data_IF_990509429572
#
_entry.id   IF_990509429572
#
_cell.length_a   1.000
_cell.length_b   1.000
_cell.length_c   1.000
_cell.angle_alpha   90.00
_cell.angle_beta   90.00
_cell.angle_gamma   90.00
#
_symmetry.space_group_name_H-M   'P 1'
#
loop_
_entity.id
_entity.type
_entity.pdbx_description
1 polymer ?
#
# COMPACT_ATOMS: atom_id res chain seq x y z
N UNK A 1 -6.16 15.54 -17.30
CA UNK A 1 -6.71 15.74 -16.29
C UNK A 1 -7.89 15.04 -15.69
N UNK A 2 -7.12 14.13 -14.49
CA UNK A 2 -8.40 13.65 -14.13
C UNK A 2 -8.93 14.53 -12.80
N UNK A 3 -10.41 14.55 -12.51
CA UNK A 3 -10.56 15.36 -11.73
C UNK A 3 -11.31 13.85 -10.57
N UNK A 4 -10.53 14.19 -9.64
CA UNK A 4 -11.28 13.96 -7.91
C UNK A 4 -12.63 14.51 -7.43
N UNK A 5 -13.48 14.27 -7.60
CA UNK A 5 -14.52 14.65 -7.04
C UNK A 5 -14.06 14.90 -5.96
N UNK A 6 -13.92 15.23 -5.08
CA UNK A 6 -14.01 16.17 -3.64
C UNK A 6 -15.46 16.41 -2.68
N UNK A 7 -15.60 15.84 -2.17
CA UNK A 7 -17.45 15.80 -1.19
C UNK A 7 -17.31 16.85 -0.95
N UNK A 8 -17.76 18.46 -0.67
CA UNK A 8 -17.85 19.91 0.14
C UNK A 8 -18.00 19.11 1.48
N UNK A 9 -16.99 19.69 2.21
CA UNK A 9 -17.66 19.69 4.05
C UNK A 9 -16.22 18.83 5.30
N UNK A 10 -15.61 18.08 4.44
CA UNK A 10 -14.69 17.32 5.02
C UNK A 10 -13.16 17.94 4.71
N UNK A 11 -12.74 18.60 5.60
CA UNK A 11 -11.04 19.10 5.76
C UNK A 11 -10.65 17.73 5.52
N UNK A 12 -10.09 17.76 4.99
CA UNK A 12 -8.88 16.09 4.77
C UNK A 12 -8.35 15.95 5.81
N UNK A 13 -8.47 15.27 6.79
CA UNK A 13 -7.86 14.59 7.75
C UNK A 13 -6.20 14.89 7.35
N UNK A 14 -5.70 15.24 8.43
CA UNK A 14 -3.94 16.07 8.50
C UNK A 14 -3.48 14.74 9.35
N UNK A 15 -2.51 14.31 8.61
CA UNK A 15 -1.58 13.38 9.10
C UNK A 15 -1.04 14.49 10.54
N UNK A 16 -1.35 13.33 11.61
CA UNK A 16 -1.08 13.72 13.18
C UNK A 16 0.49 13.04 13.48
N UNK A 17 1.00 13.56 14.09
CA UNK A 17 1.91 12.77 15.01
C UNK A 17 2.00 12.33 16.32
N UNK A 18 2.53 11.46 17.09
CA UNK A 18 2.30 11.37 18.22
C UNK A 18 3.38 9.78 19.05
N UNK A 19 2.47 9.24 19.64
CA UNK A 19 3.38 7.91 20.67
C UNK A 19 2.94 6.96 20.23
N UNK A 20 3.08 5.48 20.15
CA UNK A 20 2.32 4.41 20.22
C UNK A 20 2.97 3.41 20.64
N UNK A 21 2.95 2.56 21.34
CA UNK A 21 3.63 1.72 22.75
C UNK A 21 5.50 2.35 22.96
N UNK A 22 5.37 3.78 23.47
CA UNK A 22 6.53 4.44 23.40
C UNK A 22 7.06 4.66 22.10
N UNK A 23 6.70 4.53 21.13
CA UNK A 23 7.46 4.75 19.63
C UNK A 23 7.00 5.79 18.66
N UNK A 24 7.85 6.72 18.36
CA UNK A 24 7.61 7.86 17.86
C UNK A 24 6.53 7.43 16.39
N UNK A 25 5.08 7.96 16.46
CA UNK A 25 4.74 7.02 14.98
C UNK A 25 3.70 8.63 14.29
N UNK A 26 3.30 8.54 13.20
CA UNK A 26 2.48 8.85 12.43
C UNK A 26 0.86 8.59 12.59
N UNK A 27 -0.28 8.99 12.71
CA UNK A 27 -1.63 8.52 11.87
C UNK A 27 -1.64 9.20 10.95
N UNK A 28 -2.02 8.24 10.13
CA UNK A 28 -2.05 8.62 8.73
C UNK A 28 -3.43 8.11 8.21
N UNK A 29 -4.34 9.38 7.83
CA UNK A 29 -5.74 9.54 8.01
C UNK A 29 -6.50 8.91 6.78
N UNK A 30 -7.14 7.39 6.59
CA UNK A 30 -7.78 6.94 5.54
C UNK A 30 -9.20 7.54 5.61
N UNK A 31 -9.86 7.18 4.18
CA UNK A 31 -11.39 6.90 4.15
C UNK A 31 -11.99 5.96 5.37
N UNK A 32 -13.22 6.65 5.55
CA UNK A 32 -13.78 6.26 6.64
C UNK A 32 -13.66 6.30 7.75
N UNK A 33 -12.85 7.36 8.88
CA UNK A 33 -12.51 7.33 9.60
C UNK A 33 -11.26 6.32 10.14
N UNK A 34 -10.71 5.58 9.15
CA UNK A 34 -9.67 4.84 10.00
C UNK A 34 -8.25 6.14 9.80
N UNK A 35 -7.25 5.35 10.69
CA UNK A 35 -6.15 6.16 10.90
C UNK A 35 -5.16 4.34 11.25
N UNK A 36 -3.83 4.42 9.81
CA UNK A 36 -2.83 3.90 9.74
C UNK A 36 -1.37 4.33 10.82
N UNK A 37 -1.11 3.65 11.60
CA UNK A 37 -0.06 4.15 12.78
C UNK A 37 1.40 3.47 11.99
N UNK A 38 2.24 4.51 11.24
CA UNK A 38 3.46 4.67 10.23
C UNK A 38 4.70 5.10 11.27
N UNK A 39 5.90 4.68 11.27
CA UNK A 39 7.12 5.20 11.43
C UNK A 39 7.02 6.60 10.61
N UNK A 40 7.55 8.06 11.03
CA UNK A 40 7.52 8.90 10.54
C UNK A 40 8.68 8.76 8.49
N UNK A 41 9.59 7.80 9.22
CA UNK A 41 10.48 7.77 7.95
C UNK A 41 9.88 6.77 6.90
N UNK A 42 9.06 5.98 7.21
CA UNK A 42 8.63 5.25 6.28
C UNK A 42 7.47 6.30 5.10
N UNK A 43 6.74 6.75 6.31
CA UNK A 43 5.56 7.75 5.68
C UNK A 43 6.45 8.61 5.06
N UNK A 44 6.89 9.18 5.72
CA UNK A 44 7.96 10.26 4.45
C UNK A 44 7.88 9.63 2.62
N UNK A 45 8.77 8.93 3.21
CA UNK A 45 9.00 8.03 2.06
C UNK A 45 8.21 7.87 0.82
N UNK A 46 7.15 6.67 1.48
CA UNK A 46 5.53 6.94 0.66
C UNK A 46 4.97 7.74 0.01
N UNK A 47 4.57 8.77 0.76
CA UNK A 47 4.12 10.24 0.93
C UNK A 47 4.85 10.52 -0.34
N UNK A 48 5.93 10.89 -0.65
CA UNK A 48 6.86 11.12 -1.38
C UNK A 48 6.68 10.23 -2.81
N UNK A 49 6.89 9.08 -2.71
CA UNK A 49 6.89 8.13 -4.06
C UNK A 49 5.80 8.31 -4.35
N UNK A 50 4.41 8.02 -4.06
CA UNK A 50 2.95 7.43 -3.90
C UNK A 50 1.94 8.60 -3.60
N UNK A 51 2.85 9.84 -3.31
CA UNK A 51 1.76 10.99 -2.71
C UNK A 51 0.56 10.70 -1.52
N UNK A 52 0.14 11.36 -0.81
CA UNK A 52 -0.35 11.07 0.70
C UNK A 52 -1.69 10.87 0.39
N UNK A 53 -2.56 10.75 -0.26
CA UNK A 53 -4.03 10.01 -0.07
C UNK A 53 -3.36 8.59 -0.34
N UNK A 54 -4.18 8.20 1.07
CA UNK A 54 -4.64 6.71 1.02
C UNK A 54 -6.12 6.55 1.41
N UNK A 55 -6.20 5.49 0.91
CA UNK A 55 -7.88 4.68 1.05
C UNK A 55 -8.03 3.15 2.49
N UNK A 56 -9.05 3.34 3.46
CA UNK A 56 -9.53 2.07 3.46
C UNK A 56 -9.98 1.28 2.82
N UNK A 57 -9.82 -0.24 2.80
CA UNK A 57 -9.87 -1.21 1.94
C UNK A 57 -10.43 -2.74 2.63
N UNK A 58 -11.48 -3.14 2.64
CA UNK A 58 -12.28 -3.98 3.34
C UNK A 58 -11.36 -5.24 2.89
N UNK A 59 -11.24 -6.48 3.19
CA UNK A 59 -10.23 -7.68 2.54
C UNK A 59 -10.22 -8.81 3.47
N UNK A 60 -11.21 -9.65 3.70
CA UNK A 60 -11.48 -10.96 4.36
C UNK A 60 -11.58 -10.38 6.06
N UNK A 61 -12.23 -9.20 6.54
CA UNK A 61 -13.30 -8.84 7.84
C UNK A 61 -11.94 -8.03 8.07
N UNK A 62 -10.61 -7.76 7.63
CA UNK A 62 -9.94 -6.44 8.15
C UNK A 62 -9.48 -5.71 7.06
N UNK A 63 -9.05 -4.27 8.09
CA UNK A 63 -9.22 -2.72 7.27
C UNK A 63 -7.78 -2.79 6.46
N UNK A 64 -7.79 -2.44 5.53
CA UNK A 64 -6.04 -2.30 4.87
C UNK A 64 -5.75 -1.09 4.50
N UNK A 65 -5.02 -0.17 4.56
CA UNK A 65 -4.44 1.22 4.15
C UNK A 65 -4.03 0.51 2.57
N UNK A 66 -4.83 1.11 1.53
CA UNK A 66 -4.46 1.17 -0.13
C UNK A 66 -4.54 1.85 -0.73
N UNK A 67 -3.86 1.71 -1.99
CA UNK A 67 -3.78 2.84 -3.02
C UNK A 67 -3.75 2.41 -4.12
N UNK A 68 -4.61 2.98 -5.12
CA UNK A 68 -3.50 2.54 -7.00
C UNK A 68 -3.00 3.25 -7.14
N UNK A 69 -1.81 2.67 -7.49
CA UNK A 69 -0.81 2.88 -8.04
C UNK A 69 -0.38 2.67 -9.21
N UNK A 70 0.18 3.56 -10.21
CA UNK A 70 0.64 3.40 -11.63
C UNK A 70 2.36 2.97 -11.83
N UNK A 71 2.78 1.59 -12.13
CA UNK A 71 3.96 1.07 -12.30
C UNK A 71 4.56 1.39 -13.43
N UNK A 72 5.91 1.61 -13.28
CA UNK A 72 6.71 2.50 -14.81
C UNK A 72 6.63 1.49 -15.93
N UNK A 73 5.90 0.72 -15.80
CA UNK A 73 5.23 -0.22 -17.09
C UNK A 73 3.94 0.60 -17.69
N UNK A 74 3.62 1.21 -16.58
CA UNK A 74 2.36 2.04 -16.97
C UNK A 74 1.12 1.54 -16.47
N UNK A 75 1.05 0.24 -16.19
CA UNK A 75 -0.15 -0.63 -14.92
C UNK A 75 -0.67 0.02 -14.26
N UNK A 76 -1.46 0.14 -13.87
CA UNK A 76 -2.08 0.94 -13.05
C UNK A 76 -3.04 -0.82 -11.73
N UNK A 77 -2.17 -0.54 -10.66
CA UNK A 77 -2.69 -1.76 -9.55
C UNK A 77 -2.67 -1.05 -8.52
N UNK A 78 -3.54 -1.60 -7.57
CA UNK A 78 -3.62 -1.83 -6.15
C UNK A 78 -2.97 -2.24 -5.08
N UNK A 79 -1.80 -1.18 -4.55
CA UNK A 79 -0.89 -1.42 -3.75
C UNK A 79 -1.26 -1.51 -2.04
N UNK A 80 -0.88 -2.28 -1.37
CA UNK A 80 -1.26 -1.82 -0.03
C UNK A 80 0.28 -1.22 0.36
N UNK A 81 -0.33 -0.31 1.78
CA UNK A 81 1.19 0.65 2.20
C UNK A 81 1.96 -0.59 3.39
N UNK A 82 1.22 -1.30 3.70
CA UNK A 82 2.51 -2.37 4.09
C UNK A 82 3.28 -3.24 3.04
N UNK A 83 3.02 -3.47 2.07
CA UNK A 83 3.87 -3.76 0.77
C UNK A 83 4.80 -2.93 0.66
N UNK A 84 4.46 -1.76 0.83
CA UNK A 84 5.39 -0.70 0.06
C UNK A 84 6.43 -0.44 1.05
N UNK A 85 5.74 -0.45 2.43
CA UNK A 85 6.95 -0.02 3.53
C UNK A 85 7.47 -1.30 3.52
N UNK A 86 7.08 -2.55 3.36
CA UNK A 86 8.44 -3.69 3.63
C UNK A 86 9.06 -4.32 2.27
N UNK A 87 8.77 -3.23 1.04
CA UNK A 87 9.63 -3.93 -0.20
C UNK A 87 9.40 -5.09 -1.10
N UNK A 88 8.25 -5.42 -0.41
CA UNK A 88 7.54 -6.98 -0.72
C UNK A 88 7.72 -7.07 -2.11
N UNK A 89 7.93 -8.37 -2.62
CA UNK A 89 7.84 -8.91 -3.76
C UNK A 89 6.85 -9.65 -3.82
N UNK A 90 6.31 -9.63 -5.18
CA UNK A 90 4.75 -10.33 -5.66
C UNK A 90 4.79 -11.76 -5.02
N UNK A 91 5.49 -12.26 -5.26
CA UNK A 91 5.65 -13.69 -4.51
C UNK A 91 5.45 -13.71 -2.67
N UNK A 92 5.53 -12.65 -2.60
CA UNK A 92 5.72 -12.24 -0.31
C UNK A 92 4.02 -11.91 -0.15
N UNK A 93 3.87 -11.95 1.23
CA UNK A 93 2.93 -11.48 2.00
C UNK A 93 3.45 -10.81 3.01
N UNK A 94 3.11 -9.63 3.36
CA UNK A 94 3.25 -8.79 4.65
C UNK A 94 1.82 -9.35 5.45
N UNK A 95 2.44 -9.41 6.76
CA UNK A 95 1.64 -10.25 7.66
C UNK A 95 2.01 -8.84 9.01
N UNK A 96 0.80 -8.86 10.38
CA UNK A 96 1.43 -7.89 11.13
C UNK A 96 1.49 -9.10 12.21
N UNK A 97 2.25 -8.59 13.42
CA UNK A 97 2.17 -9.52 14.61
C UNK A 97 1.02 -9.44 15.88
N UNK A 98 0.58 -8.19 15.75
CA UNK A 98 -0.18 -8.33 16.63
C UNK A 98 -1.74 -8.65 15.71
N UNK A 99 -1.64 -9.02 14.98
CA UNK A 99 -2.91 -9.06 13.86
C UNK A 99 -3.86 -7.72 13.63
N UNK A 100 -3.55 -6.72 14.12
CA UNK A 100 -4.10 -5.09 13.28
C UNK A 100 -3.47 -5.15 12.15
N UNK A 101 -4.23 -5.02 11.00
CA UNK A 101 -3.35 -4.25 9.55
C UNK A 101 -2.68 -2.73 9.53
N UNK A 102 -3.46 -2.05 10.14
CA UNK A 102 -3.45 -0.45 10.60
C UNK A 102 -2.26 -0.13 11.13
N UNK A 103 -1.42 -0.74 11.95
CA UNK A 103 -0.34 -0.68 12.55
C UNK A 103 0.72 -1.52 11.70
N UNK A 104 1.23 -0.69 11.02
CA UNK A 104 2.64 -0.57 10.16
C UNK A 104 3.82 -0.33 10.08
N UNK A 105 3.82 0.07 11.76
CA UNK A 105 5.37 0.12 12.09
C UNK A 105 6.23 -1.06 11.55
N UNK A 106 7.22 -1.00 11.27
CA UNK A 106 8.56 -1.97 11.18
C UNK A 106 8.71 -3.02 11.83
N UNK A 107 8.31 -2.95 13.17
CA UNK A 107 8.33 -3.84 14.34
C UNK A 107 7.48 -4.52 14.48
N UNK A 108 6.37 -4.07 13.77
CA UNK A 108 5.16 -5.10 13.74
C UNK A 108 5.37 -5.68 12.18
N UNK A 109 6.17 -5.78 11.42
CA UNK A 109 5.75 -5.95 9.95
C UNK A 109 6.79 -7.22 9.73
N UNK A 110 6.33 -8.61 9.71
CA UNK A 110 7.11 -9.06 8.83
C UNK A 110 6.92 -10.03 7.15
N UNK A 111 7.97 -10.12 6.38
CA UNK A 111 7.17 -10.69 4.85
C UNK A 111 7.37 -12.28 5.19
N UNK A 112 6.62 -12.77 4.80
CA UNK A 112 6.36 -14.09 4.39
C UNK A 112 5.71 -14.65 3.08
N UNK A 113 7.13 -15.69 2.37
CA UNK A 113 7.02 -16.32 1.19
C UNK A 113 5.68 -16.66 0.41
N UNK A 114 4.78 -16.94 0.01
CA UNK A 114 3.78 -17.44 -0.74
C UNK A 114 4.67 -19.12 -1.02
N UNK A 115 4.26 -20.59 -1.03
CA UNK A 115 5.29 -21.89 -1.28
C UNK A 115 4.31 -22.14 -2.52
N UNK A 116 5.37 -22.98 -3.02
CA UNK A 116 4.56 -23.77 -4.62
C UNK A 116 4.00 -23.24 -5.56
N UNK A 117 3.02 -23.82 -6.20
CA UNK A 117 2.37 -23.02 -7.37
C UNK A 117 1.67 -21.62 -7.53
N UNK A 118 1.23 -21.48 -5.76
CA UNK A 118 0.88 -20.04 -5.71
C UNK A 118 1.98 -18.90 -5.97
N UNK A 119 3.18 -19.34 -5.33
CA UNK A 119 4.70 -18.34 -5.40
C UNK A 119 4.63 -18.65 -7.11
N UNK A 120 4.71 -19.61 -7.55
CA UNK A 120 5.03 -19.39 -9.19
C UNK A 120 4.24 -18.86 -10.20
N UNK A 121 2.77 -19.04 -9.75
CA UNK A 121 1.87 -18.33 -10.32
C UNK A 121 2.06 -16.82 -10.23
N UNK A 122 2.38 -16.71 -9.45
CA UNK A 122 2.76 -15.25 -8.68
C UNK A 122 3.90 -14.60 -9.69
N UNK A 123 5.16 -14.98 -9.13
CA UNK A 123 6.09 -14.52 -10.07
C UNK A 123 5.77 -14.30 -12.15
N UNK A 124 5.13 -15.78 -12.17
CA UNK A 124 4.65 -15.50 -13.85
C UNK A 124 3.87 -14.33 -14.05
N UNK A 125 2.50 -14.26 -13.11
CA UNK A 125 2.13 -12.92 -13.57
C UNK A 125 2.70 -11.62 -13.96
N UNK A 126 3.46 -11.44 -12.53
CA UNK A 126 4.40 -10.34 -12.89
C UNK A 126 5.23 -10.21 -13.80
N UNK A 127 6.00 -11.40 -14.43
CA UNK A 127 7.14 -11.09 -15.24
C UNK A 127 6.50 -10.57 -16.59
N UNK A 128 4.84 -12.01 -17.42
CA UNK A 128 4.50 -11.13 -18.07
C UNK A 128 3.94 -9.99 -18.40
N UNK A 129 3.83 -8.87 -16.78
CA UNK A 129 3.21 -7.52 -16.75
C UNK A 129 4.67 -6.75 -17.28
N UNK A 130 5.81 -7.35 -16.78
CA UNK A 130 6.99 -6.35 -16.85
C UNK A 130 7.27 -6.59 -18.85
N UNK A 131 7.46 -7.79 -19.35
CA UNK A 131 6.97 -7.53 -20.60
C UNK A 131 6.85 -6.15 -21.24
N UNK A 132 7.43 -5.83 -22.18
CA UNK A 132 6.49 -4.81 -22.44
C UNK A 132 5.87 -5.57 -23.78
N UNK A 133 4.37 -4.60 -24.21
CA UNK A 133 3.44 -5.91 -25.39
C UNK A 133 4.30 -4.90 -26.82
N UNK A 134 5.32 -5.44 -27.20
CA UNK A 134 5.47 -5.33 -28.03
C UNK A 134 4.28 -5.54 -29.17
N UNK A 135 3.27 -4.68 -29.03
CA UNK A 135 2.08 -5.44 -29.88
C UNK A 135 1.21 -4.00 -30.16
N UNK A 136 0.85 -2.97 -31.25
CA UNK A 136 0.96 -3.59 -32.66
C UNK A 136 0.83 -2.08 -33.13
N UNK A 137 1.96 -1.81 -33.98
CA UNK A 137 1.92 -0.63 -35.04
C UNK A 137 1.57 -1.71 -36.63
N UNK A 138 0.20 -1.54 -36.74
CA UNK A 138 -0.10 -1.97 -37.86
C UNK A 138 0.24 -1.32 -38.84
N UNK A 139 0.76 -0.84 -40.34
CA UNK A 139 0.53 0.20 -40.88
C UNK A 139 -0.48 0.26 -41.78
#
# INVERSE_FOLDING_TARGET
MLQTTDRPGQRPATVREGFYHGTRVLFVPLTKGHEAIVEPADWHRIARQYGSRWCAAVANGYVYARKAVTFPDGTLSMASMSRLIMDARPDERVLTDNGNPLDLRRSNLHRKRFRGATADRRRERHHVRQEPTEAATTP
#
